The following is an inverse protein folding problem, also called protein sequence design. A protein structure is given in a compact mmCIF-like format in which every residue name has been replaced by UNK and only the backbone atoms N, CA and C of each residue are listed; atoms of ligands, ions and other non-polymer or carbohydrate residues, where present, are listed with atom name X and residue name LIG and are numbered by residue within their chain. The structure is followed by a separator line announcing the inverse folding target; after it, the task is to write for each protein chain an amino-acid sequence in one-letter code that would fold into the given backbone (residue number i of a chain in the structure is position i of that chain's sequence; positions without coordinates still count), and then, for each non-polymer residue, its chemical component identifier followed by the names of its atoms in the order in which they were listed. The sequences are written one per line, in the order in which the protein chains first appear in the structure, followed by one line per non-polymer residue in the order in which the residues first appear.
data_IF_159987021551
#
_entry.id   IF_159987021551
#
_cell.length_a   1.000
_cell.length_b   1.000
_cell.length_c   1.000
_cell.angle_alpha   90.00
_cell.angle_beta   90.00
_cell.angle_gamma   90.00
#
_symmetry.space_group_name_H-M   'P 1'
#
loop_
_entity.id
_entity.type
_entity.pdbx_description
1 polymer ?
#
# COMPACT_ATOMS: atom_id res chain seq x y z
N UNK A 1 11.28 7.22 14.44
CA UNK A 1 11.84 8.51 13.21
C UNK A 1 11.35 8.26 11.39
N UNK A 2 12.87 7.40 10.79
CA UNK A 2 12.92 7.50 9.71
C UNK A 2 11.58 6.71 9.06
N UNK A 3 10.92 6.04 9.80
CA UNK A 3 9.18 5.41 9.28
C UNK A 3 8.88 6.57 8.99
N UNK A 4 8.54 7.51 9.77
CA UNK A 4 7.43 8.14 10.30
C UNK A 4 7.80 9.48 9.41
N UNK A 5 8.93 9.86 8.71
CA UNK A 5 9.41 10.73 7.86
C UNK A 5 8.99 10.31 6.59
N UNK A 6 9.40 9.30 6.55
CA UNK A 6 8.91 8.53 5.58
C UNK A 6 7.58 8.47 4.96
N UNK A 7 6.43 7.94 6.33
CA UNK A 7 5.20 7.90 5.62
C UNK A 7 4.70 9.04 5.62
N UNK A 8 5.39 10.70 5.71
CA UNK A 8 4.94 11.56 5.48
C UNK A 8 5.22 11.97 4.18
N UNK A 9 6.58 11.95 3.99
CA UNK A 9 6.44 11.90 2.31
C UNK A 9 5.54 11.25 1.09
N UNK A 10 5.26 10.26 1.69
CA UNK A 10 4.36 9.28 0.66
C UNK A 10 3.30 9.41 0.94
N UNK A 11 2.63 9.84 2.61
CA UNK A 11 1.52 10.93 2.01
C UNK A 11 1.03 12.26 1.44
N UNK A 12 2.60 13.12 1.17
CA UNK A 12 2.50 14.34 0.13
C UNK A 12 2.23 13.86 -1.14
N UNK A 13 2.88 12.73 -1.33
CA UNK A 13 2.92 12.40 -2.89
C UNK A 13 1.50 11.63 -3.10
N UNK A 14 0.31 10.84 -2.41
CA UNK A 14 -0.24 11.10 -2.40
C UNK A 14 -1.66 12.22 -2.27
N UNK A 15 -1.01 13.32 -1.75
CA UNK A 15 -2.00 14.34 -1.61
C UNK A 15 -1.92 15.06 -2.57
N UNK A 16 -0.73 15.15 -3.54
CA UNK A 16 -0.51 15.98 -4.77
C UNK A 16 -1.35 14.78 -5.99
N UNK A 17 -1.53 13.61 -6.05
CA UNK A 17 -1.80 12.74 -7.25
C UNK A 17 -3.59 12.75 -6.92
N UNK A 18 -4.70 13.01 -5.52
CA UNK A 18 -5.55 12.90 -5.25
C UNK A 18 -6.53 14.40 -6.13
N UNK A 19 -5.65 15.31 -7.09
CA UNK A 19 -6.63 16.34 -7.82
C UNK A 19 -6.50 15.64 -8.81
N UNK A 20 -5.41 15.26 -9.70
CA UNK A 20 -5.77 14.10 -10.67
C UNK A 20 -6.60 12.60 -10.69
N UNK A 21 -6.33 12.13 -10.01
CA UNK A 21 -6.78 11.40 -9.94
C UNK A 21 -8.57 11.26 -9.64
N UNK A 22 -9.12 12.22 -8.51
CA UNK A 22 -10.70 12.75 -8.98
C UNK A 22 -10.95 12.94 -9.75
N UNK A 23 -9.91 14.30 -10.87
CA UNK A 23 -10.59 14.76 -11.85
C UNK A 23 -10.69 13.23 -13.08
N UNK A 24 -9.80 12.40 -13.54
CA UNK A 24 -9.80 11.51 -14.16
C UNK A 24 -10.83 10.25 -13.68
N UNK A 25 -11.39 10.10 -12.76
CA UNK A 25 -12.44 9.25 -12.06
C UNK A 25 -13.87 10.28 -12.72
N UNK A 26 -13.84 11.61 -12.21
CA UNK A 26 -15.22 12.58 -12.66
C UNK A 26 -15.37 12.35 -14.12
N UNK A 27 -14.36 12.47 -14.86
CA UNK A 27 -14.56 12.52 -16.20
C UNK A 27 -15.06 11.13 -16.86
N UNK A 28 -14.45 9.88 -16.45
CA UNK A 28 -14.87 8.60 -16.99
C UNK A 28 -16.13 8.33 -16.09
N UNK A 29 -16.85 8.76 -14.99
CA UNK A 29 -17.86 8.81 -14.45
C UNK A 29 -18.78 8.92 -15.23
N UNK A 30 -18.88 10.19 -15.65
CA UNK A 30 -19.70 11.29 -16.48
C UNK A 30 -19.88 10.98 -17.64
N UNK A 31 -18.45 9.98 -18.42
CA UNK A 31 -18.94 9.60 -19.74
C UNK A 31 -19.73 8.41 -19.93
N UNK A 32 -19.51 7.61 -18.88
CA UNK A 32 -20.53 6.10 -18.64
C UNK A 32 -21.19 6.08 -18.29
N UNK A 33 -22.36 7.80 -17.16
CA UNK A 33 -23.07 7.94 -17.41
C UNK A 33 -24.11 8.46 -18.84
N UNK A 34 -23.54 8.73 -19.31
CA UNK A 34 -24.18 9.37 -20.74
C UNK A 34 -24.41 8.11 -21.81
N UNK A 35 -25.26 6.80 -21.26
CA UNK A 35 -25.85 5.94 -21.96
C UNK A 35 -25.21 5.74 -23.17
N UNK A 36 -23.80 5.54 -23.12
CA UNK A 36 -23.05 4.86 -24.88
C UNK A 36 -22.88 3.94 -24.27
N UNK A 37 -23.01 2.94 -25.26
CA UNK A 37 -23.08 1.57 -25.40
C UNK A 37 -21.11 1.81 -26.22
N UNK A 38 -20.19 2.47 -24.86
CA UNK A 38 -18.96 2.07 -25.10
C UNK A 38 -18.08 0.79 -24.96
N UNK A 39 -17.86 0.10 -25.97
CA UNK A 39 -17.44 -1.13 -26.02
C UNK A 39 -16.20 -0.31 -26.50
N UNK A 40 -14.91 -0.72 -25.30
CA UNK A 40 -13.68 -0.74 -25.60
C UNK A 40 -12.75 -2.16 -25.21
N UNK A 41 -11.71 -2.17 -26.11
CA UNK A 41 -11.27 -3.60 -26.19
C UNK A 41 -10.68 -3.55 -24.80
N UNK A 42 -10.47 -2.63 -23.94
CA UNK A 42 -10.03 -2.70 -22.01
C UNK A 42 -11.63 -3.16 -21.63
N UNK A 43 -12.49 -2.94 -21.61
CA UNK A 43 -13.86 -3.66 -20.88
C UNK A 43 -14.56 -4.51 -21.30
N UNK A 44 -14.04 -5.40 -22.35
CA UNK A 44 -14.58 -6.94 -22.87
C UNK A 44 -14.46 -7.85 -21.47
N UNK A 45 -14.74 -8.37 -21.10
CA UNK A 45 -15.18 -9.55 -20.56
C UNK A 45 -15.12 -10.79 -20.83
N UNK A 46 -13.88 -11.48 -20.98
CA UNK A 46 -13.97 -13.31 -21.74
C UNK A 46 -13.40 -14.00 -20.69
N UNK A 47 -13.91 -15.20 -21.05
CA UNK A 47 -13.42 -16.50 -20.56
C UNK A 47 -12.13 -16.05 -19.86
N UNK A 48 -12.07 -16.39 -18.64
CA UNK A 48 -10.31 -16.13 -18.10
C UNK A 48 -9.71 -17.59 -18.57
N UNK A 49 -8.41 -17.29 -19.09
CA UNK A 49 -7.86 -18.42 -19.49
C UNK A 49 -6.07 -18.34 -19.31
N UNK A 50 -5.63 -17.08 -19.14
CA UNK A 50 -4.49 -16.55 -18.43
C UNK A 50 -4.40 -15.05 -17.72
N UNK A 51 -3.91 -15.21 -16.65
CA UNK A 51 -4.23 -13.86 -15.58
C UNK A 51 -2.91 -13.52 -14.88
N UNK A 52 -3.13 -12.05 -14.88
CA UNK A 52 -1.80 -11.44 -14.48
C UNK A 52 -2.50 -10.81 -13.36
N UNK A 53 -1.53 -11.03 -12.32
CA UNK A 53 -1.48 -10.34 -10.62
C UNK A 53 -0.31 -9.34 -10.83
N UNK A 54 -0.51 -8.11 -10.55
CA UNK A 54 0.58 -7.19 -10.05
C UNK A 54 0.56 -7.15 -8.21
N UNK A 55 1.46 -7.76 -7.73
CA UNK A 55 1.54 -7.49 -6.02
C UNK A 55 2.44 -6.66 -5.78
N UNK A 56 2.01 -6.34 -4.34
CA UNK A 56 2.85 -4.97 -3.84
C UNK A 56 3.30 -5.24 -2.43
N UNK A 57 4.72 -5.39 -2.37
CA UNK A 57 5.31 -6.15 -1.11
C UNK A 57 6.78 -4.65 -0.77
N UNK A 58 6.82 -5.00 0.16
CA UNK A 58 8.55 -4.37 0.95
C UNK A 58 9.17 -4.82 0.63
N UNK A 59 10.71 -4.06 0.39
CA UNK A 59 11.48 -4.82 0.39
C UNK A 59 12.44 -4.81 1.73
N UNK A 60 12.12 -4.52 2.64
CA UNK A 60 12.45 -4.98 4.25
C UNK A 60 11.52 -5.39 5.20
N UNK A 61 11.87 -5.99 6.14
CA UNK A 61 10.90 -6.76 6.89
C UNK A 61 10.87 -6.09 8.51
N UNK A 62 10.43 -5.95 9.40
CA UNK A 62 9.62 -5.41 9.98
C UNK A 62 8.37 -4.35 10.67
N UNK A 63 7.75 -4.63 9.12
CA UNK A 63 6.61 -4.18 9.04
C UNK A 63 5.29 -4.68 9.50
N UNK A 64 5.32 -5.43 10.51
CA UNK A 64 4.25 -6.15 11.12
C UNK A 64 3.93 -6.99 10.45
N UNK A 65 2.26 -7.11 10.40
CA UNK A 65 1.92 -8.06 9.15
C UNK A 65 1.64 -7.70 8.01
N UNK A 66 2.70 -6.76 7.60
CA UNK A 66 1.99 -6.14 5.87
C UNK A 66 1.88 -7.33 5.11
N UNK A 67 3.64 -7.98 4.96
CA UNK A 67 3.76 -8.75 3.82
C UNK A 67 3.68 -9.63 4.19
N UNK A 68 3.48 -10.66 5.37
CA UNK A 68 3.04 -11.62 5.52
C UNK A 68 1.34 -11.84 5.15
N UNK A 69 0.42 -10.65 4.71
CA UNK A 69 -0.76 -10.55 4.61
C UNK A 69 -0.88 -10.54 3.41
N UNK A 70 -0.15 -9.84 2.22
CA UNK A 70 -0.28 -9.81 0.85
C UNK A 70 0.50 -10.76 0.67
N UNK A 71 1.38 -11.93 0.70
CA UNK A 71 1.29 -13.10 0.35
C UNK A 71 0.82 -14.16 0.70
N UNK A 72 0.36 -14.01 1.71
CA UNK A 72 -1.27 -15.27 1.73
C UNK A 72 -2.15 -15.05 1.05
N UNK A 73 -2.75 -13.52 1.00
CA UNK A 73 -3.60 -13.15 -0.21
C UNK A 73 -3.31 -13.58 -2.01
N UNK A 74 -2.14 -13.29 -2.25
CA UNK A 74 -1.08 -13.97 -3.31
C UNK A 74 -1.64 -15.21 -3.26
N UNK A 75 -1.17 -15.90 -2.34
CA UNK A 75 -0.91 -17.19 -1.97
C UNK A 75 -2.56 -17.71 -2.33
N UNK A 76 -3.66 -16.91 -1.79
CA UNK A 76 -4.97 -17.52 -2.14
C UNK A 76 -5.61 -17.37 -3.48
N UNK A 77 -5.37 -16.29 -4.03
CA UNK A 77 -5.65 -16.09 -5.76
C UNK A 77 -4.58 -16.91 -6.41
N UNK A 78 -3.14 -17.33 -6.40
CA UNK A 78 -3.47 -18.16 -7.26
C UNK A 78 -3.65 -19.54 -6.97
N UNK A 79 -3.76 -20.32 -6.04
CA UNK A 79 -4.53 -21.12 -5.47
C UNK A 79 -6.13 -21.54 -6.31
N UNK A 80 -6.79 -20.31 -6.34
CA UNK A 80 -7.95 -19.96 -6.96
C UNK A 80 -7.96 -20.27 -8.47
N UNK A 81 -6.83 -19.57 -9.28
CA UNK A 81 -6.66 -19.15 -10.76
C UNK A 81 -6.02 -20.76 -10.78
N UNK A 82 -5.28 -21.33 -10.29
CA UNK A 82 -4.21 -22.65 -10.63
C UNK A 82 -5.75 -24.03 -10.63
N UNK A 83 -6.30 -23.85 -9.72
CA UNK A 83 -7.99 -24.33 -9.79
C UNK A 83 -8.34 -24.65 -11.50
N UNK A 84 -8.50 -23.45 -11.84
CA UNK A 84 -9.69 -22.76 -12.97
C UNK A 84 -8.78 -23.51 -14.34
N UNK A 85 -7.72 -22.48 -13.93
CA UNK A 85 -6.64 -22.34 -15.63
C UNK A 85 -5.39 -22.75 -15.28
N UNK A 86 -5.14 -23.58 -14.49
CA UNK A 86 -3.42 -23.94 -14.30
C UNK A 86 -2.25 -23.20 -14.00
N UNK A 87 -1.51 -23.52 -13.11
CA UNK A 87 -0.45 -22.94 -12.27
C UNK A 87 0.68 -21.76 -13.79
N UNK A 88 0.94 -22.90 -14.35
CA UNK A 88 1.14 -22.30 -16.00
C UNK A 88 0.82 -20.83 -16.79
N UNK A 89 -0.55 -20.67 -16.77
CA UNK A 89 -1.40 -19.53 -16.99
C UNK A 89 -1.54 -18.74 -16.17
N UNK A 90 -0.87 -18.25 -14.85
CA UNK A 90 -0.58 -17.63 -13.85
C UNK A 90 0.71 -16.48 -14.02
N UNK A 91 0.51 -14.94 -14.29
CA UNK A 91 1.99 -14.38 -14.48
C UNK A 91 1.95 -13.29 -13.34
N UNK A 92 2.81 -13.05 -12.53
CA UNK A 92 2.91 -12.86 -11.49
C UNK A 92 4.23 -11.27 -11.64
N UNK A 93 3.71 -10.54 -11.40
CA UNK A 93 4.64 -8.89 -11.91
C UNK A 93 4.85 -8.29 -10.22
N UNK A 94 6.13 -8.97 -9.62
CA UNK A 94 6.25 -8.75 -8.13
C UNK A 94 7.05 -7.48 -7.73
N UNK A 95 6.39 -6.12 -7.28
CA UNK A 95 6.45 -5.00 -6.79
C UNK A 95 7.30 -5.49 -5.66
N UNK A 96 8.66 -5.17 -5.38
CA UNK A 96 8.99 -5.50 -3.46
C UNK A 96 9.65 -6.86 -3.93
N UNK A 97 10.96 -7.14 -3.06
CA UNK A 97 11.69 -8.13 -2.90
C UNK A 97 10.66 -9.21 -1.92
N UNK A 98 10.44 -9.15 -0.93
CA UNK A 98 9.46 -9.81 -0.25
C UNK A 98 8.26 -11.02 -1.48
N UNK A 99 7.62 -10.42 -2.08
CA UNK A 99 6.19 -10.92 -2.96
C UNK A 99 7.91 -11.63 -3.83
N UNK A 100 8.96 -11.50 -4.70
CA UNK A 100 9.57 -11.85 -5.57
C UNK A 100 10.82 -13.41 -5.23
N UNK A 101 10.54 -13.20 -3.62
CA UNK A 101 10.89 -14.38 -3.02
C UNK A 101 10.25 -15.24 -3.27
N UNK A 102 8.91 -15.32 -2.75
CA UNK A 102 7.87 -15.90 -2.69
C UNK A 102 7.39 -16.86 -4.17
N UNK A 103 7.31 -15.70 -5.45
CA UNK A 103 6.84 -16.39 -6.68
C UNK A 103 8.38 -16.74 -6.94
N UNK A 104 9.33 -16.92 -6.76
CA UNK A 104 10.59 -17.43 -7.11
C UNK A 104 10.61 -19.22 -6.57
N UNK A 105 10.45 -18.83 -5.48
CA UNK A 105 10.17 -20.29 -4.74
C UNK A 105 9.06 -21.04 -4.55
N UNK A 106 8.48 -20.30 -4.87
CA UNK A 106 6.83 -21.50 -5.24
C UNK A 106 7.28 -21.67 -6.61
N UNK A 107 7.89 -21.20 -8.05
CA UNK A 107 8.02 -21.44 -9.42
C UNK A 107 6.59 -20.77 -10.04
N UNK A 108 6.49 -19.71 -9.96
CA UNK A 108 4.95 -19.15 -10.36
C UNK A 108 6.12 -18.14 -11.56
N UNK A 109 5.34 -17.78 -12.69
CA UNK A 109 6.01 -17.08 -13.89
C UNK A 109 6.09 -16.11 -12.91
N UNK A 110 7.37 -15.66 -13.57
CA UNK A 110 7.95 -13.74 -12.92
C UNK A 110 7.49 -13.16 -14.00
N UNK A 111 6.50 -11.81 -14.18
CA UNK A 111 6.71 -11.58 -15.35
C UNK A 111 7.56 -9.79 -14.98
N UNK A 112 8.91 -9.96 -14.10
CA UNK A 112 9.87 -8.73 -14.19
C UNK A 112 10.62 -8.83 -12.92
N UNK A 113 11.45 -7.97 -12.94
CA UNK A 113 12.43 -7.49 -11.53
C UNK A 113 11.98 -6.12 -11.31
N UNK A 114 10.63 -6.10 -10.28
CA UNK A 114 10.21 -4.23 -10.02
C UNK A 114 10.69 -3.88 -8.33
N UNK A 115 12.09 -4.61 -8.08
CA UNK A 115 12.41 -4.35 -6.35
C UNK A 115 12.60 -3.41 -5.83
N UNK A 116 13.70 -2.40 -6.95
CA UNK A 116 13.32 -0.60 -7.02
C UNK A 116 12.26 -0.02 -6.72
N UNK A 117 11.25 -0.01 -7.80
CA UNK A 117 10.13 0.38 -7.29
C UNK A 117 9.46 0.64 -5.89
N UNK A 118 9.28 -0.06 -5.38
CA UNK A 118 8.99 -0.25 -3.91
C UNK A 118 9.47 0.92 -2.78
N UNK A 119 10.73 1.44 -3.41
CA UNK A 119 11.71 1.87 -2.47
C UNK A 119 11.60 3.58 -3.26
N UNK A 120 11.45 3.26 -4.63
CA UNK A 120 11.69 4.47 -4.91
C UNK A 120 10.40 4.94 -6.06
N UNK A 121 9.03 4.77 -6.02
CA UNK A 121 8.62 5.17 -6.88
C UNK A 121 8.27 5.92 -7.87
N UNK A 122 8.10 5.38 -9.12
CA UNK A 122 8.39 6.27 -10.39
C UNK A 122 7.11 6.04 -11.21
N UNK A 123 6.49 6.78 -11.94
CA UNK A 123 5.76 7.11 -12.34
C UNK A 123 6.14 6.52 -13.79
N UNK A 124 7.39 6.73 -14.26
CA UNK A 124 7.61 6.12 -15.74
C UNK A 124 7.31 4.17 -15.88
N UNK A 125 8.05 3.75 -14.98
CA UNK A 125 8.47 2.45 -14.62
C UNK A 125 6.84 1.77 -14.47
N UNK A 126 6.12 2.58 -13.96
CA UNK A 126 4.61 2.12 -13.77
C UNK A 126 3.60 2.30 -15.28
N UNK A 127 3.95 3.52 -15.79
CA UNK A 127 3.59 3.29 -17.23
C UNK A 127 4.03 2.22 -18.21
N UNK A 128 5.15 1.82 -18.00
CA UNK A 128 6.01 0.72 -18.85
C UNK A 128 5.23 -0.91 -18.64
N UNK A 129 5.04 -0.87 -17.03
CA UNK A 129 4.04 -2.19 -16.50
C UNK A 129 2.88 -2.38 -17.01
N UNK A 130 2.42 -0.77 -17.23
CA UNK A 130 0.38 -0.78 -17.91
C UNK A 130 1.28 -0.94 -19.55
N UNK A 131 1.82 -0.35 -20.04
CA UNK A 131 1.82 -0.32 -21.27
C UNK A 131 2.30 -2.03 -22.15
N UNK A 132 2.92 -2.17 -20.95
CA UNK A 132 3.00 -4.19 -21.28
C UNK A 132 1.81 -5.20 -20.99
N UNK A 133 1.30 -4.91 -19.72
CA UNK A 133 -0.27 -5.19 -19.19
C UNK A 133 -1.25 -5.21 -20.42
N UNK A 134 -1.11 -3.64 -21.08
CA UNK A 134 -2.39 -3.29 -22.22
C UNK A 134 -2.05 -4.19 -23.25
N UNK A 135 -1.11 -3.96 -23.86
CA UNK A 135 -0.38 -5.08 -24.72
C UNK A 135 -1.25 -6.29 -24.97
N UNK A 136 -0.55 -6.99 -23.72
CA UNK A 136 -0.99 -8.89 -23.85
C UNK A 136 -2.62 -8.99 -23.51
N UNK A 137 -3.32 -7.85 -22.62
CA UNK A 137 -4.23 -7.81 -22.93
C UNK A 137 -5.24 -7.27 -24.53
N UNK A 138 -4.78 -6.52 -25.08
CA UNK A 138 -5.66 -6.32 -26.51
C UNK A 138 -5.13 -7.12 -27.44
N UNK A 139 -3.92 -7.66 -27.01
CA UNK A 139 -3.54 -9.02 -28.00
C UNK A 139 -4.28 -10.74 -27.94
N UNK A 140 -4.99 -10.16 -26.85
CA UNK A 140 -5.60 -11.66 -25.92
C UNK A 140 -4.53 -12.71 -25.38
N UNK A 141 -3.45 -11.78 -24.80
CA UNK A 141 -2.30 -12.91 -24.58
C UNK A 141 -2.67 -13.36 -22.74
N UNK A 142 -3.59 -12.30 -22.49
CA UNK A 142 -4.13 -12.45 -21.13
C UNK A 142 -5.30 -11.75 -21.16
N UNK A 143 -6.53 -12.40 -20.40
CA UNK A 143 -7.72 -12.03 -20.47
C UNK A 143 -8.47 -11.65 -19.11
N UNK A 144 -7.28 -11.65 -17.94
CA UNK A 144 -7.70 -10.18 -16.76
C UNK A 144 -6.39 -10.14 -16.19
N UNK A 145 -6.23 -9.21 -15.59
CA UNK A 145 -5.61 -8.37 -14.83
C UNK A 145 -5.96 -7.96 -13.23
N UNK A 146 -5.52 -8.37 -12.24
CA UNK A 146 -5.74 -7.95 -11.08
C UNK A 146 -4.37 -7.46 -9.94
N UNK A 147 -4.90 -6.58 -9.17
CA UNK A 147 -3.90 -5.86 -8.07
C UNK A 147 -3.88 -6.32 -6.70
N UNK A 148 -3.04 -6.57 -6.06
CA UNK A 148 -3.29 -6.86 -4.93
C UNK A 148 -2.34 -6.07 -3.81
N UNK A 149 -2.62 -4.83 -3.18
CA UNK A 149 -1.46 -4.43 -2.30
C UNK A 149 -2.74 -3.51 -1.45
N UNK A 150 -1.60 -2.54 -0.35
CA UNK A 150 -2.34 -2.17 0.92
C UNK A 150 -3.02 -0.96 0.33
N UNK A 151 -4.19 -0.65 0.76
CA UNK A 151 -4.85 0.44 0.34
C UNK A 151 -4.72 1.64 2.01
N UNK A 152 -3.89 2.41 1.72
CA UNK A 152 -3.74 3.48 2.83
C UNK A 152 -5.33 4.18 3.02
N UNK A 153 -5.82 3.96 4.64
CA UNK A 153 -6.70 4.73 4.90
C UNK A 153 -6.53 5.67 5.97
N UNK A 154 -5.67 4.95 6.88
CA UNK A 154 -4.92 5.78 8.13
C UNK A 154 -3.54 5.42 8.25
N UNK A 155 -3.29 6.22 9.38
CA UNK A 155 -1.71 5.43 9.93
C UNK A 155 -2.22 4.52 10.96
N UNK A 156 -2.91 3.87 11.27
CA UNK A 156 -3.40 3.10 12.37
C UNK A 156 -4.34 1.93 11.29
N UNK A 157 -4.74 2.28 10.26
CA UNK A 157 -5.67 1.39 9.51
C UNK A 157 -5.01 1.09 7.90
N UNK A 158 -4.55 -0.03 7.59
CA UNK A 158 -4.07 -0.08 6.17
C UNK A 158 -5.30 -1.51 5.78
N UNK A 159 -6.50 -1.73 4.76
CA UNK A 159 -6.79 -2.55 4.21
C UNK A 159 -6.20 -2.70 3.21
N UNK A 160 -6.10 -4.84 3.14
CA UNK A 160 -5.63 -4.95 2.04
C UNK A 160 -6.66 -5.21 1.21
N UNK A 161 -6.43 -5.00 -0.10
CA UNK A 161 -7.38 -5.21 -1.43
C UNK A 161 -6.52 -5.80 -2.59
N UNK A 162 -7.80 -6.52 -2.94
CA UNK A 162 -7.46 -7.20 -4.48
C UNK A 162 -8.72 -6.70 -5.25
N UNK A 163 -8.02 -5.94 -6.37
CA UNK A 163 -8.67 -4.99 -7.61
C UNK A 163 -8.28 -5.75 -9.20
N UNK A 164 -9.66 -5.34 -9.83
CA UNK A 164 -9.44 -5.81 -10.85
C UNK A 164 -8.71 -4.22 -12.05
N UNK A 165 -8.15 -4.63 -12.68
CA UNK A 165 -7.39 -3.73 -13.45
C UNK A 165 -8.15 -4.17 -14.79
N UNK A 166 -7.79 -5.02 -15.15
CA UNK A 166 -8.21 -5.32 -16.64
C UNK A 166 -9.06 -6.95 -16.51
N UNK A 167 -10.37 -6.94 -16.96
CA UNK A 167 -11.26 -5.54 -17.80
C UNK A 167 -11.19 -4.39 -17.01
N UNK A 168 -11.53 -3.51 -17.69
CA UNK A 168 -12.32 -2.54 -16.58
C UNK A 168 -13.48 -2.42 -16.25
N UNK A 169 -13.90 -3.03 -15.46
CA UNK A 169 -15.30 -2.84 -14.64
C UNK A 169 -15.64 -1.05 -14.19
N UNK A 170 -16.30 -0.59 -15.34
CA UNK A 170 -17.19 0.57 -15.29
C UNK A 170 -17.89 1.31 -14.21
N UNK A 171 -18.26 -0.12 -13.55
CA UNK A 171 -19.48 0.31 -12.75
C UNK A 171 -18.80 0.20 -11.20
N UNK A 172 -17.40 -0.61 -11.29
CA UNK A 172 -16.51 -0.19 -9.98
C UNK A 172 -16.08 0.98 -9.64
N UNK A 173 -15.94 1.99 -10.83
CA UNK A 173 -15.48 3.06 -11.06
C UNK A 173 -16.30 4.08 -10.53
N UNK A 174 -17.71 4.19 -10.44
CA UNK A 174 -18.61 4.87 -10.23
C UNK A 174 -18.70 4.46 -8.69
N UNK A 175 -18.10 3.30 -7.99
CA UNK A 175 -18.50 3.42 -6.73
C UNK A 175 -17.36 3.54 -5.31
N UNK A 176 -16.00 4.13 -6.43
CA UNK A 176 -14.62 4.38 -5.79
C UNK A 176 -14.98 5.57 -5.03
N UNK A 177 -15.25 5.50 -3.02
CA UNK A 177 -15.16 6.12 -2.67
C UNK A 177 -13.76 6.62 -2.14
N UNK A 178 -13.34 7.86 -1.86
CA UNK A 178 -11.89 8.35 -1.60
C UNK A 178 -11.81 8.13 0.04
N UNK A 179 -11.86 7.14 0.66
CA UNK A 179 -11.69 7.39 1.93
C UNK A 179 -10.56 7.30 3.04
N UNK A 180 -9.80 7.79 2.33
CA UNK A 180 -8.23 7.94 2.78
C UNK A 180 -8.48 9.47 3.67
N UNK A 181 -7.91 9.09 5.03
CA UNK A 181 -8.03 10.05 5.60
C UNK A 181 -6.41 10.34 5.84
N UNK A 182 -6.10 11.66 5.22
CA UNK A 182 -4.66 12.22 5.32
C UNK A 182 -4.58 13.19 6.39
N UNK A 183 -5.81 13.48 6.96
CA UNK A 183 -5.32 14.95 8.02
C UNK A 183 -4.78 13.98 9.08
N UNK A 184 -4.98 12.59 9.72
CA UNK A 184 -4.24 12.56 10.76
C UNK A 184 -2.50 12.27 10.38
N UNK A 185 -2.16 13.73 10.69
CA UNK A 185 -0.45 13.92 10.63
C UNK A 185 -0.77 13.06 12.11
N UNK A 186 -0.06 11.89 12.01
CA UNK A 186 0.63 11.36 13.48
C UNK A 186 2.03 11.62 13.53
N UNK A 187 2.31 12.73 14.07
CA UNK A 187 3.13 13.67 14.49
C UNK A 187 3.24 13.13 16.05
N UNK A 188 4.36 12.05 16.13
CA UNK A 188 5.07 12.25 17.44
C UNK A 188 5.51 13.26 18.42
N UNK A 189 5.11 13.01 19.42
CA UNK A 189 5.40 14.14 20.44
C UNK A 189 6.58 15.26 19.67
N UNK A 190 8.16 14.64 19.43
CA UNK A 190 9.02 15.07 19.51
C UNK A 190 8.88 15.89 18.13
N UNK A 191 8.21 15.11 17.20
CA UNK A 191 7.82 15.66 15.78
C UNK A 191 7.15 16.56 15.76
N UNK A 192 6.48 16.84 16.68
CA UNK A 192 5.11 18.24 16.81
C UNK A 192 6.33 19.67 17.79
N UNK A 193 7.74 18.59 18.43
CA UNK A 193 7.91 20.07 18.67
C UNK A 193 9.29 20.54 17.57
N UNK A 194 10.20 19.24 17.40
CA UNK A 194 10.29 20.47 15.68
C UNK A 194 9.80 20.77 15.01
N UNK A 195 8.51 20.29 14.49
CA UNK A 195 7.82 20.87 13.84
C UNK A 195 7.16 22.37 14.06
N UNK A 196 7.23 22.76 15.20
CA UNK A 196 6.85 23.88 16.59
C UNK A 196 8.12 24.83 16.14
N UNK A 197 9.13 24.36 16.30
CA UNK A 197 10.67 25.27 15.98
C UNK A 197 11.04 25.47 14.87
N UNK A 198 10.81 24.81 13.95
CA UNK A 198 10.84 24.91 12.21
C UNK A 198 9.56 24.89 11.23
N UNK A 199 8.72 25.30 11.49
CA UNK A 199 7.65 25.53 10.97
C UNK A 199 7.48 26.80 10.33
N UNK A 200 7.71 27.43 9.34
CA UNK A 200 7.10 28.62 8.62
C UNK A 200 6.04 28.62 8.80
N UNK A 201 5.25 29.75 9.32
CA UNK A 201 3.71 29.40 9.14
C UNK A 201 3.00 29.47 8.14
N UNK A 202 2.49 27.88 7.75
CA UNK A 202 1.73 27.83 6.66
C UNK A 202 0.20 28.59 6.74
N UNK A 203 -0.03 29.55 5.81
CA UNK A 203 -1.18 29.90 5.51
C UNK A 203 -1.96 28.63 5.52
N UNK A 204 -3.11 28.86 6.66
CA UNK A 204 -4.22 27.54 6.27
C UNK A 204 -4.68 27.46 4.41
N UNK A 205 -4.63 26.44 4.30
CA UNK A 205 -4.95 26.63 3.00
C UNK A 205 -6.54 26.20 2.76
N UNK A 206 -7.35 27.40 2.82
CA UNK A 206 -9.23 27.08 3.18
C UNK A 206 -9.30 26.25 1.75
N UNK A 207 -9.76 25.02 2.36
CA UNK A 207 -10.40 24.18 1.43
C UNK A 207 -11.12 25.11 -0.07
N UNK A 208 -10.40 25.56 -1.33
CA UNK A 208 -11.37 25.93 -2.43
C UNK A 208 -12.00 25.15 -2.29
N UNK A 209 -13.43 25.80 -2.50
CA UNK A 209 -15.02 25.56 -3.09
C UNK A 209 -14.64 25.22 -4.42
N UNK A 210 -14.13 23.57 -4.67
CA UNK A 210 -14.09 23.62 -6.13
C UNK A 210 -15.60 23.62 -6.63
N UNK A 211 -15.65 24.63 -7.32
CA UNK A 211 -17.36 24.74 -7.81
C UNK A 211 -17.35 23.50 -8.65
N UNK A 212 -18.73 22.74 -8.11
CA UNK A 212 -19.45 21.86 -9.30
C UNK A 212 -18.70 22.39 -10.58
N UNK A 213 -17.75 21.08 -11.57
CA UNK A 213 -17.50 21.60 -12.84
C UNK A 213 -19.14 21.20 -13.66
N UNK A 214 -19.10 22.00 -14.29
CA UNK A 214 -20.46 22.19 -15.37
C UNK A 214 -19.88 20.17 -15.85
N UNK A 215 -20.84 19.87 -16.02
CA UNK A 215 -20.65 18.35 -16.17
C UNK A 215 -21.04 17.90 -18.23
N UNK A 216 -21.03 19.23 -18.91
CA UNK A 216 -21.45 19.43 -20.14
C UNK A 216 -19.58 19.22 -20.83
N UNK A 217 -19.04 18.27 -20.86
CA UNK A 217 -18.26 18.30 -21.61
C UNK A 217 -17.89 18.32 -23.33
N UNK A 218 -17.36 19.03 -24.04
CA UNK A 218 -17.49 18.94 -25.69
C UNK A 218 -16.90 17.36 -26.11
N UNK A 219 -17.07 16.51 -26.82
CA UNK A 219 -16.39 15.40 -27.55
C UNK A 219 -16.47 15.52 -28.59
N UNK A 220 -15.06 15.34 -28.56
CA UNK A 220 -14.34 15.31 -29.97
C UNK A 220 -12.76 14.50 -30.38
N UNK A 221 -13.31 14.02 -31.20
CA UNK A 221 -13.84 13.40 -32.49
C UNK A 221 -15.11 12.45 -32.17
N UNK A 222 -15.45 11.58 -31.51
CA UNK A 222 -16.02 10.93 -31.05
C UNK A 222 -16.09 10.45 -29.36
N UNK A 223 -16.62 9.58 -28.74
CA UNK A 223 -16.71 9.20 -27.24
C UNK A 223 -15.74 8.19 -27.37
N UNK A 224 -15.55 7.24 -28.44
CA UNK A 224 -14.88 5.76 -28.70
C UNK A 224 -13.59 6.18 -28.54
N UNK A 225 -12.91 7.26 -29.24
CA UNK A 225 -12.07 7.39 -29.42
C UNK A 225 -10.85 7.80 -27.88
N UNK A 226 -11.93 8.28 -27.45
CA UNK A 226 -11.45 9.27 -26.20
C UNK A 226 -11.95 8.27 -24.92
N UNK A 227 -12.34 7.39 -24.97
CA UNK A 227 -12.79 6.59 -24.15
C UNK A 227 -11.13 5.34 -23.80
N UNK A 228 -10.87 5.21 -25.04
CA UNK A 228 -10.15 4.35 -25.51
C UNK A 228 -8.65 5.22 -25.75
N UNK A 229 -8.48 6.80 -25.44
CA UNK A 229 -7.46 7.21 -25.01
C UNK A 229 -7.27 7.52 -23.22
N UNK A 230 -8.42 7.49 -22.56
CA UNK A 230 -8.46 7.49 -20.98
C UNK A 230 -8.34 6.38 -20.32
N UNK A 231 -8.47 5.49 -20.87
CA UNK A 231 -8.46 3.80 -20.20
C UNK A 231 -7.36 3.72 -19.52
N UNK A 232 -6.27 3.33 -20.64
CA UNK A 232 -4.82 3.25 -20.81
C UNK A 232 -4.44 4.43 -19.62
N UNK A 233 -4.82 5.82 -19.71
CA UNK A 233 -4.13 6.77 -18.38
C UNK A 233 -4.83 6.68 -17.27
N UNK A 234 -5.58 6.35 -17.08
CA UNK A 234 -6.50 5.62 -16.19
C UNK A 234 -5.69 4.57 -15.28
N UNK A 235 -5.65 3.53 -15.73
CA UNK A 235 -4.81 2.22 -15.75
C UNK A 235 -3.25 2.64 -15.50
N UNK A 236 -2.51 3.35 -16.15
CA UNK A 236 -1.52 4.00 -15.84
C UNK A 236 -1.75 4.31 -13.82
N UNK A 237 -2.15 5.38 -14.18
CA UNK A 237 -2.64 6.20 -12.54
C UNK A 237 -2.95 4.99 -11.55
N UNK A 238 -4.26 3.92 -11.34
CA UNK A 238 -4.26 3.33 -10.92
C UNK A 238 -3.09 2.43 -10.16
N UNK A 239 -2.27 1.76 -11.44
CA UNK A 239 -0.78 0.94 -10.83
C UNK A 239 -0.01 2.00 -9.65
N UNK A 240 0.12 3.37 -10.52
CA UNK A 240 0.67 4.53 -9.50
C UNK A 240 0.39 4.73 -8.31
N UNK A 241 -0.93 4.81 -8.33
CA UNK A 241 -1.74 5.50 -7.04
C UNK A 241 -1.81 3.98 -6.05
N UNK A 242 -1.77 2.37 -6.24
CA UNK A 242 -1.44 1.41 -5.74
C UNK A 242 -0.33 1.00 -4.96
N UNK A 243 1.15 1.46 -5.99
CA UNK A 243 2.29 2.01 -5.53
C UNK A 243 2.39 2.90 -4.26
N UNK A 244 2.02 3.82 -4.50
CA UNK A 244 1.85 5.16 -3.01
C UNK A 244 1.12 4.28 -1.97
N UNK A 245 -0.04 4.15 -2.05
CA UNK A 245 -0.93 3.59 -1.36
C UNK A 245 0.05 2.69 -0.64
N UNK A 246 0.24 1.62 -1.26
CA UNK A 246 1.04 0.58 -0.57
C UNK A 246 2.31 1.03 0.38
N UNK A 247 2.76 2.17 -0.31
CA UNK A 247 4.45 2.42 0.58
C UNK A 247 4.02 3.25 1.77
N UNK A 248 2.90 4.14 1.87
CA UNK A 248 2.38 4.72 2.99
C UNK A 248 1.91 3.54 3.94
N UNK A 249 1.11 2.70 3.36
CA UNK A 249 0.78 1.35 4.33
C UNK A 249 1.61 0.69 4.97
N UNK A 250 3.16 0.51 4.16
CA UNK A 250 4.23 -0.27 4.60
C UNK A 250 4.89 0.86 5.60
N UNK A 251 4.95 1.83 5.93
CA UNK A 251 5.87 2.71 6.68
C UNK A 251 4.58 2.89 7.69
N UNK A 252 3.40 2.98 7.33
CA UNK A 252 2.66 3.50 9.11
C UNK A 252 2.12 1.62 10.04
N UNK A 253 2.59 0.84 9.19
CA UNK A 253 2.92 -0.36 9.61
C UNK A 253 3.69 -0.70 10.42
N UNK A 254 4.85 -0.75 9.67
CA UNK A 254 6.58 -0.27 10.63
C UNK A 254 6.32 0.59 11.61
N UNK A 255 5.83 1.66 11.92
CA UNK A 255 5.96 2.94 12.47
C UNK A 255 5.23 2.23 13.91
N UNK A 256 3.89 1.57 13.34
CA UNK A 256 3.59 0.78 14.80
C UNK A 256 4.01 -0.26 15.05
N UNK A 257 4.41 -0.96 14.44
CA UNK A 257 5.53 -2.49 14.72
C UNK A 257 6.44 -1.99 15.68
N UNK A 258 7.17 -0.75 15.27
CA UNK A 258 7.89 -0.20 16.07
C UNK A 258 8.24 0.11 17.51
N UNK A 259 6.77 1.17 17.36
CA UNK A 259 6.40 1.56 18.48
C UNK A 259 6.10 0.40 19.51
N UNK A 260 4.90 -0.70 19.25
CA UNK A 260 4.77 -2.02 19.79
C UNK A 260 6.00 -2.24 20.33
N UNK A 261 6.80 -2.36 19.58
CA UNK A 261 8.22 -3.14 19.74
C UNK A 261 9.00 -2.21 21.32
N UNK A 262 9.06 -1.21 20.98
CA UNK A 262 9.61 -0.39 21.64
C UNK A 262 8.88 0.09 23.62
N UNK A 263 7.59 -0.09 23.72
CA UNK A 263 6.49 -0.13 24.30
C UNK A 263 7.19 -1.39 25.31
N UNK A 264 6.76 -2.68 24.62
CA UNK A 264 7.42 -3.74 25.11
C UNK A 264 8.79 -3.92 25.95
N UNK A 265 9.66 -3.47 25.18
CA UNK A 265 11.32 -3.67 25.65
C UNK A 265 11.22 -2.42 27.22
N UNK A 266 10.40 -1.21 26.85
CA UNK A 266 10.57 -0.86 28.21
C UNK A 266 9.52 -1.34 29.61
N UNK A 267 8.36 -1.85 29.07
CA UNK A 267 7.65 -2.94 30.20
C UNK A 267 8.71 -3.66 31.02
N UNK A 268 9.74 -4.82 29.90
CA UNK A 268 10.41 -5.63 29.90
C UNK A 268 11.58 -4.76 30.93
N UNK A 269 11.94 -4.07 30.93
CA UNK A 269 13.26 -2.75 31.47
C UNK A 269 12.55 -3.32 33.13
N UNK A 270 11.34 -2.71 32.85
CA UNK A 270 10.96 -1.77 33.88
C UNK A 270 11.11 -3.28 35.07
N UNK A 271 10.47 -4.29 34.63
CA UNK A 271 10.59 -5.93 35.10
C UNK A 271 11.70 -6.46 35.75
N UNK A 272 12.41 -6.19 34.40
CA UNK A 272 14.39 -6.46 35.20
C UNK A 272 14.74 -5.61 36.00
N UNK A 273 14.19 -4.56 36.16
CA UNK A 273 14.78 -3.76 37.35
C UNK A 273 14.45 -4.08 38.61
N UNK A 274 12.95 -4.38 38.79
CA UNK A 274 12.50 -4.47 40.07
C UNK A 274 13.17 -5.81 40.47
N UNK A 275 13.05 -6.58 39.71
CA UNK A 275 13.92 -8.25 39.95
C UNK A 275 15.41 -8.14 40.14
N UNK A 276 15.98 -7.21 39.97
CA UNK A 276 17.15 -6.65 40.15
C UNK A 276 17.55 -6.19 41.66
N UNK A 277 16.74 -5.27 41.88
CA UNK A 277 16.69 -4.52 43.16
C UNK A 277 16.30 -5.44 44.36
N UNK A 278 15.21 -6.57 43.48
CA UNK A 278 14.92 -7.14 44.75
C UNK A 278 16.38 -8.75 45.18
N UNK A 279 16.50 -8.98 44.16
CA UNK A 279 17.69 -9.58 43.94
C UNK A 279 19.10 -9.34 44.76
N UNK A 280 19.16 -7.80 44.71
CA UNK A 280 20.34 -7.06 45.62
C UNK A 280 19.82 -6.92 47.09
N UNK A 281 18.63 -6.38 47.40
CA UNK A 281 18.36 -6.47 48.88
C UNK A 281 18.50 -7.89 49.08
N UNK A 282 17.86 -8.99 48.44
CA UNK A 282 17.88 -10.37 48.94
C UNK A 282 19.64 -10.98 49.47
N UNK A 283 20.43 -10.53 48.40
CA UNK A 283 22.31 -10.60 48.61
C UNK A 283 22.53 -9.96 49.72
N UNK A 284 22.50 -7.95 49.72
CA UNK A 284 22.66 -7.81 50.55
C UNK A 284 21.84 -8.16 52.24
N UNK A 285 20.81 -8.89 52.48
CA UNK A 285 20.20 -9.41 53.51
C UNK A 285 21.20 -10.55 54.17
N UNK A 286 21.12 -11.92 53.23
CA UNK A 286 21.89 -12.53 53.18
C UNK A 286 23.21 -12.39 54.10
N UNK A 287 24.08 -11.72 53.51
CA UNK A 287 25.29 -10.75 53.82
C UNK A 287 25.42 -10.50 55.29
N UNK A 288 24.34 -9.61 55.59
CA UNK A 288 24.08 -9.42 56.85
C UNK A 288 23.70 -10.27 57.90
N UNK A 289 23.29 -11.39 57.52
CA UNK A 289 22.62 -12.70 58.26
C UNK A 289 24.00 -13.17 58.41
N UNK A 290 24.78 -13.68 57.49
CA UNK A 290 26.26 -13.98 57.52
C UNK A 290 26.97 -13.80 58.79
N UNK A 291 27.46 -12.01 58.70
CA UNK A 291 28.09 -11.84 59.65
C UNK A 291 27.71 -12.21 60.97
N UNK A 292 26.35 -11.39 61.31
CA UNK A 292 25.56 -11.85 62.18
C UNK A 292 25.69 -13.45 63.18
N UNK A 293 25.20 -14.32 62.08
CA UNK A 293 25.80 -15.35 62.50
C UNK A 293 26.85 -16.00 62.73
N UNK A 294 28.15 -15.29 61.98
CA UNK A 294 29.12 -15.67 62.70
C UNK A 294 29.78 -15.03 63.92
N UNK A 295 29.14 -14.05 64.47
CA UNK A 295 29.23 -13.24 65.76
C UNK A 295 29.07 -13.83 66.64
N UNK A 296 27.64 -14.81 66.40
CA UNK A 296 27.06 -15.18 67.97
C UNK A 296 28.00 -16.74 67.75
N UNK A 297 29.00 -17.04 66.90
CA UNK A 297 29.50 -18.26 67.34
C UNK A 297 30.64 -18.18 67.83
N UNK A 298 31.49 -16.60 68.33
CA UNK A 298 32.37 -16.38 69.10
C UNK A 298 31.96 -15.76 70.30
#
# INVERSE_FOLDING_TARGET
MVASSKLHHAQQMIENMLPYENMLEHILKTFLASEVDAHTVFSEIRPVKKAALLVYSSNSSLCGGFNANVIKMMNSVVAEYSSTIGKDNIIVYPIGRKVAEQVNKRGIRNGGNFVELADKPNMAQCIDIAVELEDMFAKGEIDKVEMIYHHFRSAGSQVLQRKTLFPVDLESVLGADNDRDLSQKTVTAEMMQYLKENAKPAEPKKPENVKPLNDNFIVEPDMETILSALIPKYANLMIYTALLDSQASEHAARMVAMQTATDNADELLRGLRLQYNKSRQQAITNELLDIVGGTVNN
#
